data_IF_415216982716
#
_entry.id   IF_415216982716
#
_cell.length_a   1.000
_cell.length_b   1.000
_cell.length_c   1.000
_cell.angle_alpha   90.00
_cell.angle_beta   90.00
_cell.angle_gamma   90.00
#
_symmetry.space_group_name_H-M   'P 1'
#
loop_
_entity.id
_entity.type
_entity.pdbx_description
1 polymer ?
#
# COMPACT_ATOMS: atom_id res chain seq x y z
N UNK A 1 -1.79 9.19 -11.41
CA UNK A 1 -3.01 8.63 -11.69
C UNK A 1 -3.62 9.83 -10.44
N UNK A 2 -3.24 11.24 -10.14
CA UNK A 2 -3.56 11.80 -8.98
C UNK A 2 -5.09 12.42 -9.15
N UNK A 3 -5.63 12.93 -8.61
CA UNK A 3 -7.02 13.75 -8.29
C UNK A 3 -7.97 13.61 -9.76
N UNK A 4 -8.27 12.17 -9.80
CA UNK A 4 -9.21 11.65 -10.65
C UNK A 4 -10.38 10.97 -10.39
N UNK A 5 -10.68 11.08 -8.94
CA UNK A 5 -11.69 10.58 -7.89
C UNK A 5 -11.65 8.99 -8.69
N UNK A 6 -10.50 8.32 -8.55
CA UNK A 6 -11.00 7.13 -8.57
C UNK A 6 -11.66 6.50 -7.33
N UNK A 7 -12.45 5.61 -7.62
CA UNK A 7 -13.14 4.82 -6.44
C UNK A 7 -12.87 3.74 -6.36
N UNK A 8 -12.56 2.81 -7.49
CA UNK A 8 -12.16 1.41 -7.60
C UNK A 8 -10.84 1.50 -8.45
N UNK A 9 -10.43 0.61 -8.41
CA UNK A 9 -9.15 -0.22 -9.05
C UNK A 9 -9.87 -1.18 -9.25
N UNK A 10 -9.59 -1.69 -10.90
CA UNK A 10 -10.38 -3.43 -10.79
C UNK A 10 -9.31 -4.47 -10.92
N UNK A 11 -9.18 -5.44 -11.06
CA UNK A 11 -8.39 -6.53 -11.21
C UNK A 11 -7.49 -5.98 -12.55
N UNK A 12 -6.12 -6.43 -12.45
CA UNK A 12 -5.23 -6.28 -13.38
C UNK A 12 -5.40 -4.64 -14.05
N UNK A 13 -5.76 -3.58 -13.25
CA UNK A 13 -5.72 -2.34 -13.78
C UNK A 13 -4.89 -1.75 -14.43
N UNK A 14 -3.21 -2.43 -14.49
CA UNK A 14 -1.79 -2.18 -14.38
C UNK A 14 -1.19 -3.30 -15.21
N UNK A 15 -2.08 -4.29 -15.94
CA UNK A 15 -1.69 -5.21 -16.02
C UNK A 15 -0.59 -4.97 -17.95
N UNK A 16 0.15 -5.70 -17.75
CA UNK A 16 1.20 -5.09 -18.83
C UNK A 16 2.12 -4.27 -18.42
N UNK A 17 1.84 -3.25 -17.13
CA UNK A 17 3.23 -2.41 -17.02
C UNK A 17 4.36 -3.37 -15.87
N UNK A 18 4.56 -4.69 -16.22
CA UNK A 18 5.60 -5.23 -15.38
C UNK A 18 6.99 -4.29 -15.12
N UNK A 19 7.40 -3.43 -15.61
CA UNK A 19 8.78 -2.54 -15.37
C UNK A 19 7.82 -1.55 -14.69
N UNK A 20 7.23 -1.36 -14.26
CA UNK A 20 6.31 0.00 -13.60
C UNK A 20 7.22 -0.08 -11.71
N UNK A 21 8.15 1.16 -11.84
CA UNK A 21 8.74 1.73 -10.78
C UNK A 21 8.22 2.56 -9.76
N UNK A 22 7.03 3.18 -10.33
CA UNK A 22 6.62 4.59 -9.51
C UNK A 22 4.99 4.05 -9.63
N UNK A 23 4.36 4.00 -8.39
CA UNK A 23 2.96 4.28 -8.78
C UNK A 23 2.05 5.20 -8.37
N UNK A 24 2.06 6.68 -8.41
CA UNK A 24 1.13 7.99 -7.75
C UNK A 24 -0.53 7.46 -7.78
N UNK A 25 -1.02 7.19 -6.70
CA UNK A 25 -2.72 7.11 -6.75
C UNK A 25 -3.24 8.36 -5.73
N UNK A 26 -2.20 9.37 -5.40
CA UNK A 26 -2.65 10.35 -4.27
C UNK A 26 -4.26 10.82 -5.25
N UNK A 27 -4.77 11.42 -3.72
CA UNK A 27 -5.88 12.06 -3.83
C UNK A 27 -7.01 11.81 -4.87
N UNK A 28 -7.10 9.96 -4.28
CA UNK A 28 -8.55 9.77 -4.72
C UNK A 28 -9.41 9.32 -3.74
N UNK A 29 -10.34 8.35 -4.42
CA UNK A 29 -11.13 7.90 -3.50
C UNK A 29 -11.09 6.20 -3.49
N UNK A 30 -10.06 5.76 -3.02
CA UNK A 30 -9.75 4.41 -2.65
C UNK A 30 -9.91 4.06 -1.66
N UNK A 31 -10.69 3.00 -1.26
CA UNK A 31 -11.21 2.62 -0.16
C UNK A 31 -10.40 1.16 0.41
N UNK A 32 -9.74 0.30 -0.32
CA UNK A 32 -9.01 -0.56 -0.22
C UNK A 32 -7.27 -0.54 -0.93
N UNK A 33 -6.83 -1.30 -0.08
CA UNK A 33 -5.24 -1.85 -0.79
C UNK A 33 -5.44 -3.57 -0.90
N UNK A 34 -5.86 -4.01 -2.19
CA UNK A 34 -5.70 -5.45 -2.60
C UNK A 34 -5.02 -5.65 -3.76
N UNK A 35 -4.94 -6.98 -3.80
CA UNK A 35 -3.53 -7.66 -5.05
C UNK A 35 -3.99 -7.34 -5.88
N UNK A 36 -5.61 -7.21 -6.39
CA UNK A 36 -6.23 -7.34 -7.67
C UNK A 36 -5.89 -6.27 -8.01
N UNK A 37 -5.99 -5.01 -8.42
CA UNK A 37 -5.16 -4.18 -9.05
C UNK A 37 -3.91 -3.63 -8.97
N UNK A 38 -3.04 -4.57 -7.88
CA UNK A 38 -1.60 -4.33 -7.68
C UNK A 38 -0.57 -5.77 -8.72
N UNK A 39 -2.24 -6.89 -9.09
CA UNK A 39 -1.46 -7.63 -10.30
C UNK A 39 -0.50 -7.45 -11.37
N UNK A 40 0.68 -7.72 -10.99
CA UNK A 40 1.86 -7.57 -12.04
C UNK A 40 3.09 -7.08 -12.00
N UNK A 41 3.16 -6.05 -10.28
CA UNK A 41 3.52 -4.56 -10.39
C UNK A 41 5.02 -5.39 -9.78
N UNK A 42 5.42 -6.26 -10.21
CA UNK A 42 6.68 -6.75 -9.48
C UNK A 42 8.10 -5.63 -9.60
N UNK A 43 8.18 -4.93 -10.33
CA UNK A 43 9.22 -3.93 -10.08
C UNK A 43 8.66 -2.71 -9.10
N UNK A 44 7.46 -3.14 -9.07
CA UNK A 44 7.04 -1.20 -8.56
C UNK A 44 8.37 -1.19 -7.28
N UNK A 45 8.55 0.00 -6.85
CA UNK A 45 9.52 0.45 -5.89
C UNK A 45 8.33 1.35 -4.92
N UNK A 46 7.93 2.15 -5.38
CA UNK A 46 6.76 3.08 -4.99
C UNK A 46 5.90 3.52 -4.97
N UNK A 47 4.97 3.47 -4.34
CA UNK A 47 3.89 3.38 -4.29
C UNK A 47 2.99 4.44 -3.20
N UNK A 48 2.17 5.29 -3.89
CA UNK A 48 1.94 6.62 -3.15
C UNK A 48 0.51 6.66 -3.10
N UNK A 49 -0.30 6.15 -2.22
CA UNK A 49 -1.71 6.19 -2.14
C UNK A 49 -2.27 7.20 -0.77
N UNK A 50 -1.62 8.27 -0.69
CA UNK A 50 -2.01 9.22 0.41
C UNK A 50 -2.98 10.15 0.19
N UNK A 51 -3.79 10.33 0.71
CA UNK A 51 -5.34 11.31 0.68
C UNK A 51 -6.14 10.68 -0.25
N UNK A 52 -6.53 9.42 0.52
CA UNK A 52 -7.29 8.21 -0.16
C UNK A 52 -8.58 8.53 0.95
N UNK A 53 -9.57 7.18 0.71
CA UNK A 53 -9.85 6.89 1.84
C UNK A 53 -10.14 5.13 2.27
N UNK A 54 -8.94 4.80 2.75
CA UNK A 54 -8.00 3.43 2.87
C UNK A 54 -8.70 2.96 3.97
N UNK A 55 -9.53 2.11 4.10
CA UNK A 55 -9.83 1.79 5.73
C UNK A 55 -9.48 0.31 6.02
N UNK A 56 -8.90 -0.16 4.69
CA UNK A 56 -8.42 -1.46 5.09
C UNK A 56 -7.03 -1.89 4.14
N UNK A 57 -5.99 -3.12 4.37
CA UNK A 57 -5.29 -3.32 3.75
C UNK A 57 -5.89 -5.07 3.60
N UNK A 58 -5.57 -5.60 2.13
CA UNK A 58 -5.74 -6.86 1.95
C UNK A 58 -4.60 -7.75 2.82
N UNK A 59 -4.86 -8.97 3.32
CA UNK A 59 -3.42 -9.76 4.03
C UNK A 59 -2.48 -10.47 2.54
N UNK A 60 -3.00 -10.43 1.73
CA UNK A 60 -2.38 -10.79 0.47
C UNK A 60 -2.15 -9.35 -0.45
N UNK A 61 -2.58 -8.38 -0.36
CA UNK A 61 -2.26 -7.38 -0.90
C UNK A 61 -0.62 -7.25 -1.50
N UNK A 62 0.68 -7.64 -1.08
CA UNK A 62 1.50 -7.11 -1.53
C UNK A 62 2.20 -8.28 -2.62
N UNK A 63 1.41 -9.44 -2.58
CA UNK A 63 1.65 -10.25 -2.89
C UNK A 63 2.90 -10.33 -4.77
N UNK A 64 2.55 -9.24 -5.25
CA UNK A 64 3.42 -8.73 -6.82
C UNK A 64 3.95 -7.43 -6.28
N UNK A 65 4.09 -7.22 -5.18
CA UNK A 65 4.85 -5.85 -4.76
C UNK A 65 5.87 -5.72 -3.86
N UNK A 66 6.93 -6.73 -4.13
CA UNK A 66 7.92 -7.08 -3.09
C UNK A 66 9.24 -6.58 -2.89
N UNK A 67 9.04 -5.70 -4.34
CA UNK A 67 10.33 -4.70 -4.46
C UNK A 67 10.18 -3.27 -3.84
N UNK A 68 8.93 -3.28 -3.12
CA UNK A 68 8.56 -1.99 -2.12
C UNK A 68 9.58 -1.49 -1.83
N UNK A 69 10.26 -0.52 -1.76
CA UNK A 69 11.61 0.40 -0.56
C UNK A 69 10.46 1.51 0.04
N UNK A 70 9.31 2.11 -0.80
CA UNK A 70 8.26 3.13 -0.17
C UNK A 70 7.23 2.84 -0.38
N UNK A 71 6.18 3.46 0.98
CA UNK A 71 5.06 3.15 0.51
C UNK A 71 4.29 4.30 1.58
N UNK A 72 3.65 5.27 1.04
CA UNK A 72 2.73 6.10 1.54
C UNK A 72 1.66 5.75 1.34
N UNK A 73 0.82 5.98 2.66
CA UNK A 73 -0.58 5.01 3.50
C UNK A 73 -1.22 6.37 3.96
N UNK A 74 -0.41 7.84 4.23
CA UNK A 74 -1.11 9.02 4.62
C UNK A 74 -2.37 9.83 4.46
N UNK A 75 -3.22 10.02 5.73
CA UNK A 75 -3.82 10.79 4.78
C UNK A 75 -5.23 9.80 4.47
N UNK A 76 -5.29 8.82 5.02
CA UNK A 76 -6.33 7.62 4.80
C UNK A 76 -7.28 7.53 6.02
N UNK A 77 -8.34 6.28 6.30
CA UNK A 77 -9.34 5.78 7.08
C UNK A 77 -8.66 4.41 7.94
N UNK A 78 -7.46 4.61 7.61
CA UNK A 78 -6.77 3.04 8.70
C UNK A 78 -7.40 3.31 10.25
N UNK A 79 -8.00 1.98 11.02
CA UNK A 79 -8.12 2.34 11.90
C UNK A 79 -7.09 0.87 12.72
N UNK A 80 -7.04 0.20 12.40
CA UNK A 80 -6.67 -1.05 12.49
C UNK A 80 -5.33 -1.77 11.77
N UNK A 81 -4.23 -2.32 12.10
CA UNK A 81 -3.35 -2.61 11.76
C UNK A 81 -2.98 -4.39 12.19
N UNK A 82 -3.25 -5.45 11.39
CA UNK A 82 -3.14 -6.41 12.01
C UNK A 82 -1.59 -6.99 11.41
N UNK A 83 -1.24 -8.26 11.63
CA UNK A 83 -0.12 -8.65 11.67
C UNK A 83 0.18 -9.09 10.26
N UNK A 84 -1.21 -9.29 9.54
CA UNK A 84 -0.80 -9.66 7.95
C UNK A 84 -0.90 -8.34 7.42
N UNK A 85 -0.39 -7.17 7.50
CA UNK A 85 -1.59 -5.63 7.53
C UNK A 85 0.30 -5.34 6.09
N UNK A 86 1.50 -5.93 6.43
CA UNK A 86 2.25 -5.65 5.67
C UNK A 86 3.58 -6.72 5.53
N UNK A 87 3.10 -8.15 5.40
CA UNK A 87 3.61 -9.32 5.29
C UNK A 87 4.08 -9.19 3.96
N UNK A 88 4.99 -9.51 3.23
CA UNK A 88 5.96 -9.60 2.26
C UNK A 88 6.93 -8.79 1.80
N UNK A 89 7.04 -7.04 2.63
CA UNK A 89 7.70 -6.45 2.61
C UNK A 89 9.09 -5.89 3.08
N UNK A 90 9.87 -7.20 2.76
CA UNK A 90 10.91 -7.23 3.47
C UNK A 90 12.08 -6.05 3.16
N UNK A 91 11.73 -5.40 1.97
CA UNK A 91 12.66 -4.55 1.62
C UNK A 91 12.08 -3.00 1.55
N UNK A 92 11.11 -2.89 2.13
CA UNK A 92 10.50 -1.13 2.53
C UNK A 92 11.75 -0.77 4.02
N UNK A 93 11.77 0.61 3.12
CA UNK A 93 13.05 1.25 3.51
C UNK A 93 12.07 2.61 4.43
N UNK A 94 10.66 2.84 3.90
CA UNK A 94 10.02 4.05 4.33
C UNK A 94 8.59 3.76 4.30
N UNK A 95 7.90 4.04 5.52
CA UNK A 95 6.16 3.76 5.33
C UNK A 95 5.61 4.95 6.26
N UNK A 96 4.59 5.46 5.71
CA UNK A 96 4.22 7.17 6.20
C UNK A 96 2.64 6.27 6.55
N UNK A 97 2.31 6.19 7.47
CA UNK A 97 1.00 6.11 8.43
C UNK A 97 0.54 7.04 8.48
N UNK A 98 0.69 8.06 8.84
CA UNK A 98 0.36 9.74 9.41
C UNK A 98 -0.67 10.17 8.87
N UNK A 99 -1.66 10.68 9.88
CA UNK A 99 -2.92 11.52 9.11
C UNK A 99 -4.23 10.09 9.29
N UNK A 100 -3.77 8.81 9.40
CA UNK A 100 -5.15 7.94 9.97
C UNK A 100 -5.59 7.65 11.20
N UNK A 101 -6.88 6.93 11.14
CA UNK A 101 -7.43 6.23 12.80
C UNK A 101 -6.81 5.69 13.32
N UNK A 102 -5.32 4.75 13.65
CA UNK A 102 -5.17 3.87 13.82
C UNK A 102 -5.45 4.02 15.23
N UNK A 103 -5.92 3.12 15.91
CA UNK A 103 -6.64 2.45 17.06
C UNK A 103 -6.55 0.86 17.98
N UNK A 104 -6.00 -0.03 16.43
CA UNK A 104 -5.51 -1.05 16.73
C UNK A 104 -4.40 -1.14 16.46
N UNK A 105 -3.18 -1.80 17.11
CA UNK A 105 -1.74 -2.11 16.36
C UNK A 105 -1.74 -3.76 16.69
N UNK A 106 -1.99 -4.35 16.05
CA UNK A 106 -1.47 -6.24 16.38
C UNK A 106 0.41 -6.58 16.53
N UNK A 107 0.46 -7.07 17.50
CA UNK A 107 1.55 -7.77 17.70
C UNK A 107 2.38 -8.47 16.51
N UNK A 108 3.55 -7.80 16.25
CA UNK A 108 4.21 -8.10 15.37
C UNK A 108 3.98 -7.84 13.40
N UNK A 109 2.84 -6.53 13.53
CA UNK A 109 2.62 -5.96 12.71
C UNK A 109 3.67 -5.29 11.82
N UNK A 110 4.72 -5.24 11.88
CA UNK A 110 5.85 -4.31 11.82
C UNK A 110 7.24 -5.85 11.75
N UNK A 111 6.74 -6.94 11.96
CA UNK A 111 7.98 -8.04 11.54
C UNK A 111 8.00 -8.72 10.69
N UNK A 112 7.39 -8.27 9.68
CA UNK A 112 8.13 -8.46 8.03
C UNK A 112 8.93 -7.25 7.52
N UNK A 113 8.92 -6.01 7.97
CA UNK A 113 9.82 -4.66 7.90
C UNK A 113 10.94 -4.60 8.42
N UNK A 114 11.94 -5.48 7.81
CA UNK A 114 13.33 -5.93 8.27
C UNK A 114 14.50 -4.95 7.29
N UNK A 115 13.94 -3.73 6.17
CA UNK A 115 14.63 -3.13 6.47
C UNK A 115 14.09 -1.51 6.38
N UNK A 116 13.10 -1.38 7.14
CA UNK A 116 12.67 -0.24 7.80
C UNK A 116 13.33 0.88 8.70
N UNK A 117 13.77 1.84 8.10
CA UNK A 117 14.33 3.09 8.45
C UNK A 117 13.25 4.10 8.89
N UNK A 118 12.27 4.48 8.11
CA UNK A 118 10.87 5.84 8.63
C UNK A 118 9.91 5.30 8.88
N UNK A 119 9.39 5.35 9.72
CA UNK A 119 7.42 5.24 9.86
C UNK A 119 6.76 6.61 9.93
#
# INVERSE_FOLDING_TARGET
MQRNGISKLKDGAFFGLDNMEELELEHNNLTEVNKGWLYGLRMLQQLYVSQNAVERISPDAWEFCQRLSELDLSYNQLTRLDESAFVGLSLLERLNLGDNRVTHIADGVFRFLSNLQTL
#
